data_IF_063847653217
#
_entry.id   IF_063847653217
#
_cell.length_a   1.000
_cell.length_b   1.000
_cell.length_c   1.000
_cell.angle_alpha   90.00
_cell.angle_beta   90.00
_cell.angle_gamma   90.00
#
_symmetry.space_group_name_H-M   'P 1'
#
loop_
_entity.id
_entity.type
_entity.pdbx_description
1 polymer ?
#
# COMPACT_ATOMS: atom_id res chain seq x y z
N UNK A 1 3.49 8.45 1.83
CA UNK A 1 2.50 7.94 1.43
C UNK A 1 2.11 6.69 1.44
N UNK A 2 3.22 5.49 2.44
CA UNK A 2 2.80 4.44 3.14
C UNK A 2 1.55 4.39 3.75
N UNK A 3 1.80 5.47 4.71
CA UNK A 3 0.29 5.60 5.93
C UNK A 3 -0.88 5.69 5.17
N UNK A 4 -0.84 6.30 3.63
CA UNK A 4 -2.17 6.70 2.87
C UNK A 4 -2.40 5.31 2.13
N UNK A 5 -1.55 4.75 1.69
CA UNK A 5 -1.64 3.09 1.14
C UNK A 5 -2.73 2.32 2.06
N UNK A 6 -1.57 2.62 3.15
CA UNK A 6 -2.45 1.25 4.34
C UNK A 6 -4.12 1.90 4.68
N UNK A 7 -4.69 3.19 4.49
CA UNK A 7 -5.11 3.68 5.32
C UNK A 7 -6.58 2.75 4.48
N UNK A 8 -6.28 3.35 2.58
CA UNK A 8 -7.21 2.98 1.63
C UNK A 8 -7.40 1.48 1.60
N UNK A 9 -6.12 0.79 1.70
CA UNK A 9 -6.25 -0.75 1.66
C UNK A 9 -7.53 -1.38 3.16
N UNK A 10 -6.89 -0.94 4.33
CA UNK A 10 -7.65 -1.09 5.87
C UNK A 10 -9.34 -1.00 5.29
N UNK A 11 -9.23 0.53 4.91
CA UNK A 11 -11.23 0.69 4.30
C UNK A 11 -11.64 -0.25 3.56
N UNK A 12 -10.88 -0.48 2.48
CA UNK A 12 -11.26 -1.70 0.98
C UNK A 12 -11.76 -2.95 1.85
N UNK A 13 -11.07 -3.41 2.70
CA UNK A 13 -10.50 -5.08 3.27
C UNK A 13 -12.10 -4.72 4.25
N UNK A 14 -12.19 -3.91 4.75
CA UNK A 14 -13.85 -3.86 5.77
C UNK A 14 -14.60 -3.64 4.85
N UNK A 15 -14.87 -3.10 3.65
CA UNK A 15 -16.14 -2.84 2.84
C UNK A 15 -16.28 -4.61 1.84
N UNK A 16 -15.06 -5.08 1.62
CA UNK A 16 -14.60 -5.98 0.97
C UNK A 16 -15.54 -7.64 2.26
N UNK A 17 -15.12 -7.38 3.58
CA UNK A 17 -15.50 -8.62 4.34
C UNK A 17 -16.74 -8.26 4.95
N UNK A 18 -17.76 -6.66 4.69
CA UNK A 18 -19.12 -6.92 4.69
C UNK A 18 -19.88 -7.17 3.77
N UNK A 19 -19.31 -7.35 2.34
CA UNK A 19 -19.72 -7.26 0.70
C UNK A 19 -19.58 -9.20 0.53
N UNK A 20 -18.88 -9.51 0.95
CA UNK A 20 -18.59 -11.40 0.70
C UNK A 20 -18.57 -11.46 2.29
N UNK A 21 -19.22 -11.56 2.76
CA UNK A 21 -19.53 -12.37 4.41
C UNK A 21 -18.98 -13.76 4.38
N UNK A 22 -18.88 -14.30 2.51
CA UNK A 22 -18.21 -16.03 2.73
C UNK A 22 -16.97 -15.75 2.60
N UNK A 23 -15.99 -14.84 2.53
CA UNK A 23 -14.88 -14.51 2.84
C UNK A 23 -13.90 -14.82 4.28
N UNK A 24 -13.15 -15.83 4.38
CA UNK A 24 -13.17 -16.26 5.60
C UNK A 24 -11.74 -14.89 5.64
N UNK A 25 -11.12 -15.03 7.74
CA UNK A 25 -10.28 -14.08 7.86
C UNK A 25 -9.51 -14.46 7.02
N UNK A 26 -8.71 -15.58 6.66
CA UNK A 26 -7.35 -16.31 6.32
C UNK A 26 -7.29 -15.75 3.92
N UNK A 27 -8.54 -15.72 3.89
CA UNK A 27 -8.79 -15.10 2.24
C UNK A 27 -8.27 -13.59 2.57
N UNK A 28 -9.35 -13.15 3.36
CA UNK A 28 -8.82 -11.66 3.77
C UNK A 28 -7.30 -11.02 3.96
N UNK A 29 -6.58 -12.08 4.68
CA UNK A 29 -5.29 -11.76 5.46
C UNK A 29 -4.71 -11.98 3.56
N UNK A 30 -4.62 -12.78 3.03
CA UNK A 30 -3.98 -13.28 1.94
C UNK A 30 -4.45 -11.72 0.75
N UNK A 31 -5.13 -10.99 0.83
CA UNK A 31 -5.64 -9.81 -0.02
C UNK A 31 -4.89 -8.67 0.85
N UNK A 32 -4.78 -8.59 1.49
CA UNK A 32 -3.83 -7.27 2.70
C UNK A 32 -2.70 -7.63 2.02
N UNK A 33 -1.97 -8.98 2.17
CA UNK A 33 -0.72 -8.97 1.95
C UNK A 33 -0.10 -8.62 0.14
N UNK A 34 -1.29 -8.90 -0.29
CA UNK A 34 -1.01 -8.96 -1.86
C UNK A 34 -0.88 -7.26 -2.51
N UNK A 35 -2.09 -6.60 -1.46
CA UNK A 35 -2.04 -5.43 -2.00
C UNK A 35 -1.44 -4.71 -1.08
N UNK A 36 -0.34 -4.80 -0.22
CA UNK A 36 0.77 -4.23 0.48
C UNK A 36 2.16 -4.36 -0.89
N UNK A 37 2.21 -5.33 -1.04
CA UNK A 37 3.61 -5.93 -2.06
C UNK A 37 2.96 -4.96 -3.33
N UNK A 38 1.72 -5.04 -3.99
CA UNK A 38 1.09 -4.17 -5.24
C UNK A 38 1.42 -2.77 -4.98
N UNK A 39 1.31 -1.97 -3.80
CA UNK A 39 1.66 -0.64 -2.93
C UNK A 39 2.76 -0.77 -3.08
N UNK A 40 3.86 -1.45 -2.94
CA UNK A 40 5.01 -1.16 -2.59
C UNK A 40 5.91 -1.25 -4.05
N UNK A 41 5.46 -2.27 -4.79
CA UNK A 41 6.22 -1.89 -6.53
C UNK A 41 5.54 -0.86 -7.04
N UNK A 42 4.34 0.06 -7.06
CA UNK A 42 3.77 0.46 -7.78
C UNK A 42 4.96 1.90 -7.05
N UNK A 43 5.20 1.90 -5.55
CA UNK A 43 6.18 2.91 -5.51
C UNK A 43 7.40 2.91 -5.61
N UNK A 44 8.29 1.49 -6.38
CA UNK A 44 9.53 1.54 -6.55
C UNK A 44 9.47 1.78 -7.92
N UNK A 45 8.54 1.33 -8.79
CA UNK A 45 8.26 1.48 -10.33
C UNK A 45 8.38 2.85 -10.49
N UNK A 46 7.64 4.02 -9.88
CA UNK A 46 7.65 5.40 -10.01
C UNK A 46 8.80 5.51 -9.62
N UNK A 47 10.04 5.30 -8.62
CA UNK A 47 11.32 5.96 -8.34
C UNK A 47 12.35 5.59 -9.48
N UNK A 48 11.71 4.36 -9.86
CA UNK A 48 13.00 3.93 -11.10
C UNK A 48 12.28 5.16 -12.44
N UNK A 49 11.22 4.86 -12.71
CA UNK A 49 10.52 5.97 -14.23
C UNK A 49 11.41 7.61 -14.02
N UNK A 50 11.56 8.17 -12.76
CA UNK A 50 11.72 9.66 -12.18
C UNK A 50 12.81 9.65 -11.61
N UNK A 51 13.89 9.55 -12.60
CA UNK A 51 15.18 9.94 -11.77
C UNK A 51 15.55 11.06 -10.94
N UNK A 52 15.11 12.29 -11.02
CA UNK A 52 15.08 13.44 -10.52
C UNK A 52 13.95 13.89 -9.61
N UNK A 53 13.14 13.17 -9.54
CA UNK A 53 11.52 13.21 -8.45
C UNK A 53 12.16 11.99 -7.75
N UNK A 54 12.56 11.03 -7.95
CA UNK A 54 13.40 9.88 -6.44
C UNK A 54 14.09 10.78 -5.79
N UNK A 55 14.88 11.52 -5.64
CA UNK A 55 15.30 12.29 -4.79
C UNK A 55 14.44 12.83 -3.68
N UNK A 56 13.69 14.10 -4.12
CA UNK A 56 12.42 14.37 -3.43
C UNK A 56 11.56 13.32 -2.85
N UNK A 57 11.21 12.48 -3.17
CA UNK A 57 10.20 11.32 -3.07
C UNK A 57 11.04 10.66 -2.08
N UNK A 58 12.61 10.71 -2.13
CA UNK A 58 13.05 9.42 -1.09
C UNK A 58 13.43 10.58 0.38
N UNK A 59 13.56 12.03 -0.15
CA UNK A 59 13.52 12.88 1.19
C UNK A 59 12.15 12.73 1.35
N UNK A 60 11.07 12.27 1.20
CA UNK A 60 9.71 12.94 1.95
C UNK A 60 9.68 11.59 2.63
N UNK A 61 10.01 10.29 1.65
CA UNK A 61 9.68 8.84 2.70
C UNK A 61 10.78 8.89 3.57
N UNK A 62 11.77 9.36 4.08
CA UNK A 62 13.05 9.21 4.81
C UNK A 62 12.86 10.61 5.64
N UNK A 63 12.52 11.32 5.68
CA UNK A 63 12.30 12.76 6.45
C UNK A 63 11.66 12.51 8.09
N UNK A 64 10.94 11.69 7.76
CA UNK A 64 9.90 10.88 9.08
C UNK A 64 10.44 9.71 9.98
N UNK A 65 11.38 9.72 10.06
CA UNK A 65 12.56 9.19 11.07
C UNK A 65 13.11 9.53 11.94
N UNK A 66 13.19 10.27 12.83
CA UNK A 66 13.70 10.24 14.15
C UNK A 66 15.41 10.34 14.34
#
# INVERSE_FOLDING_TARGET
MHQHSRTVIHAELRRLARRAPSLRRADLDVIDATLEELADSLIIARLRDTPQATASLLRCLFADTP
#
